data_IF_227235016083
#
_entry.id   IF_227235016083
#
_cell.length_a   1.000
_cell.length_b   1.000
_cell.length_c   1.000
_cell.angle_alpha   90.00
_cell.angle_beta   90.00
_cell.angle_gamma   90.00
#
_symmetry.space_group_name_H-M   'P 1'
#
loop_
_entity.id
_entity.type
_entity.pdbx_description
1 polymer ?
#
# COMPACT_ATOMS: atom_id res chain seq x y z
N UNK A 1 -30.58 -19.08 22.41
CA UNK A 1 -28.81 -17.55 22.28
C UNK A 1 -27.84 -18.39 22.01
N UNK A 2 -27.22 -19.49 22.11
CA UNK A 2 -26.25 -20.24 21.13
C UNK A 2 -26.22 -20.61 19.84
N UNK A 3 -27.16 -20.93 19.30
CA UNK A 3 -27.41 -21.40 17.83
C UNK A 3 -27.62 -19.90 16.95
N UNK A 4 -27.62 -18.72 17.92
CA UNK A 4 -27.49 -17.55 16.87
C UNK A 4 -25.71 -17.47 16.73
N UNK A 5 -25.21 -17.38 18.06
CA UNK A 5 -23.74 -17.13 17.91
C UNK A 5 -22.88 -17.73 17.00
N UNK A 6 -23.35 -19.52 17.08
CA UNK A 6 -22.56 -20.24 16.16
C UNK A 6 -23.17 -19.79 15.09
N UNK A 7 -24.08 -19.25 14.47
CA UNK A 7 -23.95 -18.76 13.25
C UNK A 7 -22.96 -17.51 12.76
N UNK A 8 -23.02 -16.49 13.43
CA UNK A 8 -22.58 -15.67 13.87
C UNK A 8 -21.21 -15.84 13.24
N UNK A 9 -20.86 -16.75 14.07
CA UNK A 9 -18.94 -17.28 13.83
C UNK A 9 -18.93 -17.86 12.48
N UNK A 10 -19.59 -18.84 12.06
CA UNK A 10 -19.62 -19.62 10.97
C UNK A 10 -19.34 -18.62 9.29
N UNK A 11 -20.52 -17.41 9.59
CA UNK A 11 -20.73 -16.03 8.68
C UNK A 11 -19.46 -15.00 8.75
N UNK A 12 -18.67 -15.02 10.06
CA UNK A 12 -17.46 -14.21 10.12
C UNK A 12 -16.26 -14.92 9.27
N UNK A 13 -16.46 -16.12 9.49
CA UNK A 13 -15.23 -17.22 8.92
C UNK A 13 -14.98 -17.46 7.72
N UNK A 14 -16.35 -17.18 7.16
CA UNK A 14 -16.76 -17.61 5.52
C UNK A 14 -16.48 -15.58 5.03
N UNK A 15 -16.63 -15.12 5.14
CA UNK A 15 -16.67 -13.34 5.21
C UNK A 15 -15.05 -12.91 4.62
N UNK A 16 -13.99 -12.65 6.08
CA UNK A 16 -12.77 -12.66 6.22
C UNK A 16 -12.09 -13.17 5.10
N UNK A 17 -12.13 -14.43 4.65
CA UNK A 17 -11.42 -14.91 3.57
C UNK A 17 -11.58 -14.38 2.17
N UNK A 18 -13.03 -14.20 1.99
CA UNK A 18 -13.38 -13.87 0.70
C UNK A 18 -13.10 -12.70 0.73
N UNK A 19 -13.52 -11.35 1.36
CA UNK A 19 -12.88 -10.01 1.41
C UNK A 19 -11.51 -9.85 1.07
N UNK A 20 -10.50 -10.71 1.86
CA UNK A 20 -8.84 -10.58 1.11
C UNK A 20 -8.90 -11.47 0.07
N UNK A 21 -9.77 -12.46 -0.32
CA UNK A 21 -9.63 -12.88 -1.87
C UNK A 21 -9.80 -11.99 -2.50
N UNK A 22 -10.84 -10.91 -2.43
CA UNK A 22 -11.21 -9.64 -3.18
C UNK A 22 -10.21 -8.85 -3.66
N UNK A 23 -9.84 -8.15 -2.38
CA UNK A 23 -8.65 -7.44 -2.01
C UNK A 23 -7.46 -7.83 -3.11
N UNK A 24 -7.35 -8.88 -2.94
CA UNK A 24 -5.90 -9.23 -3.71
C UNK A 24 -6.47 -9.47 -5.30
N UNK A 25 -7.76 -9.71 -5.43
CA UNK A 25 -7.86 -9.89 -7.24
C UNK A 25 -8.15 -8.39 -7.48
N UNK A 26 -8.93 -7.58 -7.39
CA UNK A 26 -8.36 -5.89 -7.12
C UNK A 26 -7.14 -5.31 -7.56
N UNK A 27 -6.26 -5.44 -6.09
CA UNK A 27 -4.86 -4.94 -6.30
C UNK A 27 -4.36 -5.33 -7.45
N UNK A 28 -4.35 -6.82 -8.03
CA UNK A 28 -3.55 -7.62 -9.29
C UNK A 28 -4.48 -6.92 -10.46
N UNK A 29 -5.38 -6.70 -10.31
CA UNK A 29 -6.43 -5.96 -11.65
C UNK A 29 -5.84 -4.46 -11.78
N UNK A 30 -5.74 -3.70 -10.79
CA UNK A 30 -5.23 -2.45 -10.81
C UNK A 30 -3.90 -2.07 -11.43
N UNK A 31 -3.07 -3.48 -11.48
CA UNK A 31 -1.43 -3.15 -11.65
C UNK A 31 -1.50 -2.98 -13.38
N UNK A 32 -2.52 -3.76 -13.66
CA UNK A 32 -3.07 -3.61 -14.94
C UNK A 32 -2.51 -2.32 -16.15
N UNK A 33 -2.84 -1.31 -15.46
CA UNK A 33 -3.09 0.34 -16.35
C UNK A 33 -1.49 1.10 -15.26
N UNK A 34 -1.03 0.18 -14.31
CA UNK A 34 -0.16 0.77 -13.30
C UNK A 34 1.53 0.77 -14.02
N UNK A 35 1.99 2.09 -13.44
CA UNK A 35 4.14 1.97 -13.90
C UNK A 35 4.24 2.10 -12.39
N UNK A 36 3.28 1.97 -11.71
CA UNK A 36 3.58 1.96 -9.96
C UNK A 36 3.78 3.21 -9.31
N UNK A 37 4.64 3.78 -8.23
CA UNK A 37 5.18 4.50 -7.79
C UNK A 37 6.16 5.63 -8.98
N UNK A 38 6.06 5.16 -10.08
CA UNK A 38 6.93 6.61 -10.87
C UNK A 38 6.90 7.70 -10.73
N UNK A 39 7.35 8.20 -9.98
CA UNK A 39 7.80 9.38 -9.56
C UNK A 39 9.33 10.21 -10.51
N UNK A 40 9.35 11.41 -10.93
CA UNK A 40 10.12 11.70 -11.80
C UNK A 40 11.78 11.97 -11.31
N UNK A 41 11.24 11.35 -9.88
CA UNK A 41 13.04 11.68 -9.21
C UNK A 41 12.68 10.16 -7.74
N UNK A 42 13.47 9.49 -8.18
CA UNK A 42 14.00 8.20 -7.62
C UNK A 42 14.47 8.32 -6.49
N UNK A 43 14.59 9.68 -5.62
CA UNK A 43 14.49 10.16 -4.04
C UNK A 43 13.61 10.04 -2.89
N UNK A 44 12.44 10.28 -4.21
CA UNK A 44 11.17 10.29 -2.75
C UNK A 44 10.98 8.64 -2.08
N UNK A 45 10.77 8.34 -1.28
CA UNK A 45 10.89 6.95 -0.30
C UNK A 45 9.44 6.52 -0.15
N UNK A 46 9.35 5.70 0.69
CA UNK A 46 8.09 5.25 0.60
C UNK A 46 7.44 4.29 -0.26
N UNK A 47 8.26 4.39 -1.73
CA UNK A 47 7.48 3.85 -3.21
C UNK A 47 7.07 2.46 -3.00
N UNK A 48 7.86 1.35 -2.47
CA UNK A 48 7.51 0.34 -2.07
C UNK A 48 5.98 0.18 -1.29
N UNK A 49 5.76 0.95 -0.35
CA UNK A 49 4.49 0.77 0.71
C UNK A 49 3.30 1.59 0.25
N UNK A 50 3.93 2.75 -0.82
CA UNK A 50 2.41 3.12 -1.29
C UNK A 50 1.83 2.48 -2.78
N UNK A 51 2.80 1.20 -3.28
CA UNK A 51 2.59 0.96 -4.34
C UNK A 51 1.15 0.77 -4.74
N UNK A 52 0.43 0.00 -3.82
CA UNK A 52 -1.12 -0.26 -3.75
C UNK A 52 -2.14 0.81 -4.02
N UNK A 53 -1.60 1.85 -3.61
CA UNK A 53 -2.43 3.20 -3.65
C UNK A 53 -2.11 3.76 -5.24
N UNK A 54 -0.51 3.79 -5.33
CA UNK A 54 -0.51 4.45 -6.62
C UNK A 54 -1.08 3.42 -8.24
N UNK A 55 -0.64 1.86 -7.97
CA UNK A 55 -1.77 0.97 -8.96
C UNK A 55 -3.16 1.36 -9.04
N UNK A 56 -3.90 1.48 -7.87
CA UNK A 56 -5.09 2.68 -8.04
C UNK A 56 -5.15 3.43 -9.03
N UNK A 57 -4.50 4.44 -8.28
CA UNK A 57 -4.24 6.30 -8.72
C UNK A 57 -3.90 6.12 -10.34
N UNK A 58 -3.09 5.13 -11.05
CA UNK A 58 -2.68 5.04 -12.24
C UNK A 58 -3.52 4.68 -13.36
N UNK A 59 -4.55 3.67 -12.65
CA UNK A 59 -5.74 3.12 -13.19
C UNK A 59 -6.60 4.25 -13.86
N UNK A 60 -7.25 5.01 -12.38
CA UNK A 60 -8.05 5.99 -11.92
C UNK A 60 -7.64 7.12 -13.04
N UNK A 61 -6.26 7.16 -13.45
CA UNK A 61 -6.08 8.19 -14.61
C UNK A 61 -6.49 7.79 -15.98
N UNK A 62 -6.07 6.50 -15.98
CA UNK A 62 -6.37 5.61 -17.59
C UNK A 62 -7.93 5.85 -17.79
N UNK A 63 -9.22 5.32 -16.75
CA UNK A 63 -10.40 5.57 -16.72
C UNK A 63 -11.15 5.97 -16.02
N UNK A 64 -11.20 6.65 -14.94
CA UNK A 64 -11.83 7.43 -14.36
C UNK A 64 -12.34 8.60 -14.95
N UNK A 65 -12.86 9.01 -16.20
CA UNK A 65 -13.33 9.55 -16.84
C UNK A 65 -14.17 8.96 -16.83
N UNK A 66 -14.53 8.04 -17.65
CA UNK A 66 -15.09 6.58 -18.21
C UNK A 66 -16.69 6.52 -16.84
N UNK A 67 -16.31 6.56 -15.49
CA UNK A 67 -16.74 6.80 -14.57
C UNK A 67 -17.37 8.11 -13.89
N UNK A 68 -17.15 8.99 -14.50
CA UNK A 68 -17.02 10.28 -14.25
C UNK A 68 -16.54 10.67 -13.48
N UNK A 69 -15.42 10.38 -13.06
CA UNK A 69 -14.12 10.85 -11.92
C UNK A 69 -13.28 12.24 -12.89
N UNK A 70 -12.98 12.99 -12.02
CA UNK A 70 -12.28 13.90 -12.71
C UNK A 70 -10.75 13.54 -12.10
N UNK A 71 -9.97 14.36 -12.31
CA UNK A 71 -8.58 14.32 -11.81
C UNK A 71 -8.14 14.67 -10.45
N UNK A 72 -9.43 15.36 -9.93
CA UNK A 72 -9.24 15.14 -8.50
C UNK A 72 -9.86 14.75 -7.36
N UNK A 73 -10.41 13.63 -7.99
CA UNK A 73 -11.47 12.69 -7.50
C UNK A 73 -10.17 11.64 -7.06
N UNK A 74 -9.52 11.36 -8.66
CA UNK A 74 -8.50 10.12 -8.36
C UNK A 74 -7.20 10.79 -7.39
N UNK A 75 -7.15 11.87 -7.57
CA UNK A 75 -5.82 12.63 -6.28
C UNK A 75 -6.52 12.84 -5.13
N UNK A 76 -7.39 12.98 -4.65
CA UNK A 76 -7.87 13.16 -3.61
C UNK A 76 -8.10 12.02 -2.46
N UNK A 77 -8.67 10.63 -3.28
CA UNK A 77 -8.68 9.25 -3.20
C UNK A 77 -6.91 8.84 -3.24
N UNK A 78 -6.06 9.39 -4.05
CA UNK A 78 -5.07 8.73 -3.63
C UNK A 78 -4.48 9.04 -2.43
N UNK A 79 -4.44 10.26 -1.97
CA UNK A 79 -3.94 10.47 -0.69
C UNK A 79 -4.69 9.64 0.46
N UNK A 80 -6.28 9.35 0.35
CA UNK A 80 -6.68 8.80 1.41
C UNK A 80 -5.80 6.85 1.30
N UNK A 81 -6.20 6.29 0.40
CA UNK A 81 -5.15 5.72 -0.09
C UNK A 81 -3.60 5.35 0.71
N UNK A 82 -2.94 6.47 0.89
CA UNK A 82 -1.74 6.22 1.05
C UNK A 82 -1.89 6.46 2.71
N UNK A 83 -2.58 7.44 3.14
CA UNK A 83 -2.53 7.84 4.29
C UNK A 83 -3.57 6.51 5.49
N UNK A 84 -4.32 5.33 4.35
CA UNK A 84 -4.81 4.71 4.94
C UNK A 84 -3.50 3.39 5.43
N UNK A 85 -2.65 3.01 4.23
CA UNK A 85 -1.63 2.81 4.24
C UNK A 85 -0.53 2.29 5.45
N UNK A 86 -0.50 4.11 5.42
CA UNK A 86 0.99 4.67 6.56
C UNK A 86 -0.66 4.09 8.20
N UNK A 87 -1.77 4.16 8.55
CA UNK A 87 -2.54 3.46 9.32
C UNK A 87 -2.25 2.24 9.45
N UNK A 88 -1.73 1.19 8.62
CA UNK A 88 -1.77 -0.22 8.85
C UNK A 88 -0.03 -0.87 8.81
N UNK A 89 0.52 -0.23 9.25
CA UNK A 89 2.43 -0.15 8.70
C UNK A 89 3.61 -0.14 9.43
N UNK A 90 2.97 1.33 10.30
CA UNK A 90 4.38 2.10 11.06
C UNK A 90 4.81 1.18 12.02
N UNK A 91 6.41 1.26 12.01
CA UNK A 91 6.70 1.05 13.41
C UNK A 91 6.03 1.79 14.41
N UNK A 92 6.31 2.12 15.94
CA UNK A 92 6.20 2.96 16.95
C UNK A 92 6.70 4.12 16.79
N UNK A 93 7.50 4.67 15.50
CA UNK A 93 7.98 5.43 14.89
C UNK A 93 7.55 6.39 13.72
N UNK A 94 6.75 5.53 12.96
CA UNK A 94 6.53 6.15 11.84
C UNK A 94 6.70 5.45 10.42
N UNK A 95 7.59 4.76 10.81
CA UNK A 95 8.70 4.90 9.17
C UNK A 95 7.77 3.84 8.30
N UNK A 96 7.74 4.34 6.83
CA UNK A 96 7.37 3.46 5.54
C UNK A 96 8.76 2.32 5.61
N UNK A 97 8.40 1.26 6.15
CA UNK A 97 9.14 -0.15 5.91
C UNK A 97 8.94 -0.64 4.67
N UNK A 98 10.49 -0.24 3.89
CA UNK A 98 10.61 -0.88 3.01
C UNK A 98 10.57 -2.75 2.45
N UNK A 99 10.49 -3.08 3.83
CA UNK A 99 10.47 -4.43 3.34
C UNK A 99 9.34 -4.95 4.57
N UNK A 100 7.78 -4.24 4.23
CA UNK A 100 6.88 -5.29 4.67
C UNK A 100 6.96 -6.49 3.84
N UNK A 101 7.66 -7.71 4.07
CA UNK A 101 6.68 -9.30 3.82
C UNK A 101 5.72 -9.17 4.65
N UNK A 102 5.06 -9.50 3.60
CA UNK A 102 3.10 -9.55 4.01
C UNK A 102 3.33 -10.24 4.95
N UNK A 103 2.59 -10.24 5.75
CA UNK A 103 2.05 -11.16 6.84
C UNK A 103 1.25 -11.81 6.03
N UNK A 104 1.14 -12.60 5.17
CA UNK A 104 0.66 -13.70 4.73
C UNK A 104 0.03 -14.58 5.90
N UNK A 105 -1.16 -14.35 6.05
CA UNK A 105 -2.07 -15.41 6.94
C UNK A 105 -1.59 -16.82 6.39
N UNK A 106 -0.59 -17.56 7.09
CA UNK A 106 -0.22 -18.51 7.63
C UNK A 106 -0.60 -18.88 9.20
N UNK A 107 -1.77 -18.74 9.05
CA UNK A 107 -2.23 -20.34 10.33
C UNK A 107 -1.24 -20.64 10.78
N UNK A 108 -1.28 -20.54 12.44
CA UNK A 108 -0.63 -21.91 12.67
C UNK A 108 -0.25 -23.37 12.34
N UNK A 109 1.15 -23.50 12.28
CA UNK A 109 0.90 -25.05 12.87
C UNK A 109 2.35 -24.87 13.79
N UNK A 110 2.17 -25.55 14.67
CA UNK A 110 2.59 -25.90 16.23
C UNK A 110 4.11 -26.47 15.69
N UNK A 111 4.87 -26.08 17.00
CA UNK A 111 6.18 -26.99 17.17
C UNK A 111 7.28 -26.80 16.43
N UNK A 112 7.77 -25.59 16.82
CA UNK A 112 9.60 -25.76 16.77
C UNK A 112 9.80 -25.53 18.17
N UNK A 113 10.33 -25.96 18.82
CA UNK A 113 10.57 -25.41 20.29
C UNK A 113 11.96 -24.40 20.32
N UNK A 114 11.27 -23.20 20.79
CA UNK A 114 12.68 -22.25 21.19
C UNK A 114 13.48 -22.24 21.55
N UNK A 115 14.23 -23.31 22.11
CA UNK A 115 15.65 -23.46 22.69
C UNK A 115 16.60 -23.93 21.41
N UNK A 116 16.07 -24.09 20.08
CA UNK A 116 17.30 -24.39 19.18
C UNK A 116 17.92 -22.86 18.67
N UNK A 117 17.06 -22.00 18.67
CA UNK A 117 17.45 -20.70 18.60
C UNK A 117 18.50 -20.02 19.44
N UNK A 118 18.23 -20.13 20.75
CA UNK A 118 19.20 -19.60 21.92
C UNK A 118 20.67 -20.54 21.76
N UNK A 119 20.74 -21.58 21.05
CA UNK A 119 21.96 -22.05 21.09
C UNK A 119 22.94 -21.62 20.05
N UNK A 120 22.13 -21.02 19.11
CA UNK A 120 22.57 -20.09 17.91
C UNK A 120 23.23 -19.28 18.37
N UNK A 121 22.73 -18.45 18.70
CA UNK A 121 23.24 -17.25 19.30
C UNK A 121 24.61 -17.32 20.38
N UNK A 122 24.40 -18.23 20.90
CA UNK A 122 25.77 -18.63 22.02
C UNK A 122 26.71 -18.90 21.20
N UNK A 123 27.29 -18.99 19.88
CA UNK A 123 28.17 -19.58 18.87
C UNK A 123 28.68 -18.87 17.78
N UNK A 124 28.35 -17.26 17.85
CA UNK A 124 29.06 -16.32 16.99
C UNK A 124 30.34 -15.42 18.26
N UNK A 125 31.51 -15.83 17.33
CA UNK A 125 32.66 -14.96 18.44
C UNK A 125 32.81 -13.40 17.88
N UNK A 126 31.90 -12.98 18.81
CA UNK A 126 32.65 -10.94 19.32
C UNK A 126 33.70 -11.05 18.58
N UNK A 127 34.12 -10.44 16.95
CA UNK A 127 35.15 -9.60 16.48
C UNK A 127 34.85 -9.64 15.13
N UNK A 128 33.95 -8.72 14.77
CA UNK A 128 33.83 -7.93 13.25
C UNK A 128 32.76 -6.45 13.91
N UNK A 129 33.23 -5.83 14.44
CA UNK A 129 32.20 -4.34 14.62
C UNK A 129 33.71 -3.92 14.19
N UNK A 130 33.78 -2.55 13.63
CA UNK A 130 34.70 -2.05 12.67
C UNK A 130 35.62 -2.81 11.30
N UNK A 131 35.01 -2.47 10.21
CA UNK A 131 35.21 -1.86 9.10
C UNK A 131 34.28 -1.41 7.80
N UNK A 132 34.65 -0.05 7.30
CA UNK A 132 34.18 0.68 6.33
C UNK A 132 32.49 0.33 5.93
N UNK A 133 31.99 1.83 5.99
CA UNK A 133 32.41 3.03 5.12
C UNK A 133 31.92 4.48 5.19
N UNK A 134 32.66 5.36 4.85
CA UNK A 134 32.83 6.81 5.19
C UNK A 134 32.06 7.63 3.91
N UNK A 135 31.31 9.01 4.84
CA UNK A 135 30.37 9.49 3.84
C UNK A 135 29.73 9.51 2.95
N UNK A 136 28.41 9.61 3.99
CA UNK A 136 27.20 10.39 3.41
C UNK A 136 27.19 11.43 4.20
N UNK A 137 26.98 13.09 4.03
CA UNK A 137 26.58 14.06 4.98
C UNK A 137 25.70 13.62 6.16
N UNK A 138 25.55 13.63 7.31
CA UNK A 138 24.40 13.62 8.15
C UNK A 138 23.09 14.77 7.65
N UNK A 139 22.64 14.66 6.40
CA UNK A 139 21.53 15.69 6.35
C UNK A 139 20.28 15.45 7.16
N UNK A 140 20.70 16.18 8.24
CA UNK A 140 19.30 16.52 9.09
C UNK A 140 17.82 16.95 8.12
N UNK A 141 17.41 15.78 7.64
CA UNK A 141 16.03 15.95 7.25
C UNK A 141 15.31 15.14 8.78
N UNK A 142 14.38 16.37 8.86
CA UNK A 142 13.42 16.31 10.21
C UNK A 142 12.29 14.72 9.62
N UNK A 143 12.75 14.02 10.83
CA UNK A 143 11.96 12.25 9.93
C UNK A 143 10.59 13.00 9.87
N UNK A 144 10.03 13.28 8.78
CA UNK A 144 9.00 13.30 7.88
C UNK A 144 8.64 11.78 7.96
N UNK A 145 6.89 11.73 8.65
CA UNK A 145 6.80 10.41 9.06
C UNK A 145 5.97 9.97 7.61
N UNK A 146 5.26 8.63 7.48
CA UNK A 146 4.76 8.01 6.73
C UNK A 146 3.67 8.99 5.89
N UNK A 147 2.90 9.79 6.74
CA UNK A 147 1.64 11.03 6.46
C UNK A 147 2.50 11.94 5.71
N UNK A 148 3.31 12.42 5.59
CA UNK A 148 4.21 13.48 5.32
C UNK A 148 4.39 13.46 3.71
N UNK A 149 5.06 11.82 3.85
CA UNK A 149 5.26 11.52 2.40
C UNK A 149 4.27 10.80 1.51
N UNK A 150 3.15 10.71 2.84
CA UNK A 150 1.76 10.69 1.50
C UNK A 150 1.22 11.73 0.70
N UNK A 151 1.67 12.88 1.80
CA UNK A 151 1.39 14.16 1.39
C UNK A 151 2.10 14.92 0.15
N UNK A 152 3.09 14.56 0.15
CA UNK A 152 4.30 14.89 -0.60
C UNK A 152 4.29 14.66 -1.92
N UNK A 153 3.39 12.95 -2.32
CA UNK A 153 3.02 12.41 -3.03
C UNK A 153 1.96 12.96 -4.07
N UNK A 154 0.55 13.21 -2.95
CA UNK A 154 -0.22 13.78 -3.51
C UNK A 154 -0.31 15.37 -3.95
N UNK A 155 0.68 16.15 -3.81
CA UNK A 155 1.08 17.42 -4.00
C UNK A 155 1.87 17.27 -5.41
N UNK A 156 2.34 16.16 -5.62
CA UNK A 156 3.41 16.38 -6.85
C UNK A 156 2.38 15.89 -8.27
N UNK A 157 1.24 14.95 -7.69
CA UNK A 157 0.39 14.55 -8.40
C UNK A 157 -0.71 15.69 -8.93
N UNK A 158 -0.89 16.34 -8.05
CA UNK A 158 -1.76 17.52 -8.03
C UNK A 158 -1.30 18.66 -8.75
N UNK A 159 -0.05 18.52 -9.18
CA UNK A 159 0.77 19.78 -9.82
C UNK A 159 1.14 19.18 -11.34
N UNK A 160 1.32 17.82 -11.49
CA UNK A 160 1.89 17.32 -12.81
C UNK A 160 0.68 16.47 -13.53
N UNK A 161 -0.34 16.00 -12.38
CA UNK A 161 -0.82 14.56 -12.55
C UNK A 161 -1.79 15.12 -14.04
N UNK A 162 -1.63 16.37 -14.43
CA UNK A 162 -2.91 16.64 -15.42
C UNK A 162 -2.32 16.19 -17.23
N UNK A 163 -1.30 16.63 -16.88
CA UNK A 163 -0.50 15.35 -18.16
C UNK A 163 -0.87 14.81 -18.38
N UNK A 164 -1.20 13.43 -17.32
CA UNK A 164 -0.88 11.95 -17.48
C UNK A 164 -2.59 11.59 -17.07
N UNK A 165 -3.71 12.64 -17.03
CA UNK A 165 -5.30 11.99 -17.01
C UNK A 165 -5.79 11.86 -18.27
N UNK A 166 -6.04 10.93 -18.62
CA UNK A 166 -7.30 10.66 -19.94
C UNK A 166 -8.81 10.92 -19.57
N UNK A 167 -8.78 12.07 -20.42
CA UNK A 167 -10.50 12.43 -20.03
C UNK A 167 -10.84 11.64 -21.00
N UNK A 168 -10.29 11.46 -22.11
CA UNK A 168 -11.36 10.49 -23.08
C UNK A 168 -11.07 8.80 -22.70
N UNK A 169 -11.05 9.05 -21.39
CA UNK A 169 -10.79 6.93 -21.34
C UNK A 169 -12.18 6.08 -22.32
N UNK A 170 -11.34 4.75 -22.38
CA UNK A 170 -11.93 4.13 -23.62
C UNK A 170 -12.71 3.35 -22.94
N UNK A 171 -14.33 2.90 -23.10
CA UNK A 171 -15.93 2.95 -23.51
C UNK A 171 -15.92 1.44 -23.47
N UNK A 172 -14.95 1.06 -23.64
CA UNK A 172 -15.04 -0.63 -24.26
C UNK A 172 -14.21 -1.82 -23.23
N UNK A 173 -13.11 -0.45 -22.80
CA UNK A 173 -11.55 -1.10 -21.84
C UNK A 173 -11.66 -0.70 -20.91
N UNK A 174 -12.23 0.39 -20.20
CA UNK A 174 -12.20 0.66 -18.83
C UNK A 174 -13.41 0.00 -17.79
N UNK A 175 -14.27 -0.77 -18.27
CA UNK A 175 -15.79 -0.98 -17.34
C UNK A 175 -15.27 -2.40 -16.53
N UNK A 176 -14.06 -3.21 -17.22
CA UNK A 176 -13.36 -3.94 -16.51
C UNK A 176 -12.78 -3.06 -14.81
N UNK A 177 -12.59 -2.29 -15.07
CA UNK A 177 -11.72 -1.50 -13.56
C UNK A 177 -12.37 -0.80 -12.92
N UNK A 178 -13.95 -1.15 -12.98
CA UNK A 178 -15.01 -0.47 -11.97
C UNK A 178 -14.17 -0.41 -10.54
N UNK A 179 -13.32 -1.91 -9.97
CA UNK A 179 -13.09 -1.94 -8.73
C UNK A 179 -12.20 -1.35 -8.11
N UNK A 180 -11.40 -0.95 -9.13
CA UNK A 180 -10.04 -0.10 -8.62
C UNK A 180 -10.89 1.95 -8.59
N UNK A 181 -11.98 2.11 -8.90
CA UNK A 181 -12.56 3.46 -8.84
C UNK A 181 -12.54 3.84 -7.59
N UNK A 182 -12.47 4.82 -6.62
CA UNK A 182 -12.64 5.42 -5.91
C UNK A 182 -14.06 5.32 -5.31
N UNK A 183 -14.81 4.84 -4.38
CA UNK A 183 -15.93 5.49 -4.25
C UNK A 183 -15.79 6.54 -3.82
N UNK A 184 -16.73 7.49 -4.91
CA UNK A 184 -16.95 9.21 -4.36
C UNK A 184 -18.66 9.13 -3.68
N UNK A 185 -18.61 9.91 -2.79
CA UNK A 185 -19.70 9.62 -2.18
C UNK A 185 -21.14 10.94 -2.65
N UNK A 186 -21.65 10.85 -3.72
CA UNK A 186 -22.67 11.43 -4.88
C UNK A 186 -22.91 12.44 -3.49
N UNK A 187 -22.78 13.40 -3.40
CA UNK A 187 -23.57 14.35 -3.06
C UNK A 187 -24.72 15.09 -4.01
N UNK A 188 -25.78 14.54 -3.40
CA UNK A 188 -27.07 14.64 -4.30
C UNK A 188 -27.71 15.38 -3.69
#
# INVERSE_FOLDING_TARGET
MKMLESALWILAALALPWIAAQDSRTDELCKINSNGCSVPSSWIPCQQHFLAACDRHDTCYMCGAHFSLTQKDCDDAFLVHMTALCGHGTDDEGFCLEKRKRREASSMSITTPLIQLRLLEKHMPLNSLWDHDSRQPQQRYIYDNCTDWALTYYNTVQRFGWWYFYDTANATYCPQFEPCMPEVSSSA
#
